data_IF_847351310386
#
_entry.id   IF_847351310386
#
_cell.length_a   1.000
_cell.length_b   1.000
_cell.length_c   1.000
_cell.angle_alpha   90.00
_cell.angle_beta   90.00
_cell.angle_gamma   90.00
#
_symmetry.space_group_name_H-M   'P 1'
#
loop_
_entity.id
_entity.type
_entity.pdbx_description
1 polymer ?
#
# COMPACT_ATOMS: atom_id res chain seq x y z
N UNK A 1 15.11 7.10 -15.77
CA UNK A 1 13.79 6.83 -15.49
C UNK A 1 13.35 7.20 -14.08
N UNK A 2 12.77 7.69 -13.37
CA UNK A 2 12.48 7.52 -12.01
C UNK A 2 10.91 6.61 -12.68
N UNK A 3 10.53 5.74 -12.67
CA UNK A 3 9.41 4.93 -12.62
C UNK A 3 8.21 5.00 -11.34
N UNK A 4 7.88 5.76 -11.31
CA UNK A 4 6.91 6.12 -10.34
C UNK A 4 6.11 4.97 -10.22
N UNK A 5 5.90 4.49 -9.01
CA UNK A 5 5.07 2.80 -8.26
C UNK A 5 4.24 2.98 -7.72
N UNK A 6 3.24 3.08 -8.47
CA UNK A 6 1.57 2.90 -7.92
C UNK A 6 1.63 0.98 -7.30
N UNK A 7 0.61 1.04 -6.23
CA UNK A 7 0.80 0.34 -5.71
C UNK A 7 -0.85 -0.19 -5.26
N UNK A 8 -1.38 -1.25 -5.40
CA UNK A 8 -3.03 -1.56 -5.28
C UNK A 8 -3.07 -2.51 -3.81
N UNK A 9 -3.77 -2.39 -3.24
CA UNK A 9 -4.10 -3.13 -1.70
C UNK A 9 -5.68 -4.16 -2.15
N UNK A 10 -5.51 -4.78 -2.42
CA UNK A 10 -7.42 -5.96 -2.55
C UNK A 10 -7.54 -5.93 -1.33
N UNK A 11 -8.10 -5.84 -0.12
CA UNK A 11 -8.59 -6.42 0.82
C UNK A 11 -7.67 -5.33 2.08
N UNK A 12 -8.22 -4.04 1.41
CA UNK A 12 -7.36 -3.09 2.44
C UNK A 12 -8.15 -2.97 3.92
N UNK A 13 -9.31 -3.87 4.36
CA UNK A 13 -9.81 -3.25 5.91
C UNK A 13 -9.44 -4.74 6.33
N UNK A 14 -8.33 -5.28 6.05
CA UNK A 14 -7.59 -6.70 6.80
C UNK A 14 -6.79 -5.58 7.86
N UNK A 15 -6.78 -6.60 9.20
CA UNK A 15 -6.14 -6.19 10.24
C UNK A 15 -4.27 -6.09 9.94
N UNK A 16 -4.22 -6.25 9.18
CA UNK A 16 -2.84 -6.58 8.62
C UNK A 16 -2.52 -5.62 7.82
N UNK A 17 -3.31 -4.68 7.17
CA UNK A 17 -3.08 -3.82 6.23
C UNK A 17 -1.92 -2.33 7.33
N UNK A 18 -2.40 -1.99 8.03
CA UNK A 18 -1.46 -1.16 8.51
C UNK A 18 0.17 -2.04 9.09
N UNK A 19 0.27 -3.13 9.51
CA UNK A 19 1.89 -3.49 9.51
C UNK A 19 2.49 -3.31 7.76
N UNK A 20 1.60 -3.62 7.24
CA UNK A 20 2.13 -3.67 5.57
C UNK A 20 2.05 -2.07 5.18
N UNK A 21 1.67 -1.27 5.84
CA UNK A 21 1.98 0.35 5.38
C UNK A 21 3.19 1.02 6.52
N UNK A 22 3.31 0.64 7.09
CA UNK A 22 4.40 0.34 8.35
C UNK A 22 5.72 0.00 7.28
N UNK A 23 5.42 -1.63 6.75
CA UNK A 23 7.07 -1.70 6.00
C UNK A 23 7.11 -0.65 4.88
N UNK A 24 6.29 -0.21 4.26
CA UNK A 24 6.20 0.62 2.91
C UNK A 24 6.99 1.96 3.29
N UNK A 25 6.60 2.78 4.40
CA UNK A 25 6.62 3.91 5.33
C UNK A 25 8.26 3.28 5.59
N UNK A 26 8.71 2.34 6.05
CA UNK A 26 10.35 2.08 6.62
C UNK A 26 10.68 1.75 5.69
N UNK A 27 11.11 1.50 4.64
CA UNK A 27 11.56 0.94 3.10
C UNK A 27 11.50 2.23 1.93
N UNK A 28 10.72 3.15 2.19
CA UNK A 28 10.47 4.38 0.85
C UNK A 28 11.55 4.44 -0.24
N UNK A 29 12.91 4.15 0.91
CA UNK A 29 14.33 4.48 0.10
C UNK A 29 14.54 3.85 -0.84
N UNK A 30 13.97 2.49 -0.52
CA UNK A 30 14.70 0.98 -1.07
C UNK A 30 13.06 0.92 -2.61
N UNK A 31 12.09 0.91 -1.82
CA UNK A 31 11.02 0.99 -3.03
C UNK A 31 9.71 2.60 -2.75
N UNK A 32 10.57 3.47 -3.84
CA UNK A 32 9.18 4.48 -3.86
C UNK A 32 8.43 5.03 -4.42
N UNK A 33 7.01 4.19 -3.60
CA UNK A 33 5.70 3.96 -3.70
C UNK A 33 5.07 5.45 -3.75
N UNK A 34 4.86 6.06 -4.98
CA UNK A 34 4.21 7.28 -5.24
C UNK A 34 2.57 7.07 -5.24
N UNK A 35 2.16 6.03 -5.04
CA UNK A 35 1.02 6.21 -4.80
C UNK A 35 0.12 4.81 -4.30
N UNK A 36 -0.18 4.49 -3.38
CA UNK A 36 -0.90 3.10 -2.97
C UNK A 36 -2.55 3.52 -2.85
N UNK A 37 -3.22 2.75 -3.26
CA UNK A 37 -4.32 2.37 -2.98
C UNK A 37 -5.32 1.34 -2.08
N UNK A 38 -5.99 1.31 -1.15
CA UNK A 38 -6.78 0.27 -0.44
C UNK A 38 -8.13 0.33 -0.79
N UNK A 39 -8.05 -1.36 -1.33
CA UNK A 39 -9.54 -0.99 -2.00
C UNK A 39 -10.12 -2.34 -1.08
N UNK A 40 -11.50 -2.28 -0.51
CA UNK A 40 -12.48 -3.23 -0.04
C UNK A 40 -13.41 -3.38 -0.61
N UNK A 41 -14.37 -4.02 -1.07
CA UNK A 41 -16.05 -4.40 -0.90
C UNK A 41 -16.50 -3.62 0.76
N UNK A 42 -17.78 -3.50 0.00
CA UNK A 42 -18.80 -2.78 1.33
C UNK A 42 -18.82 -3.75 2.11
N UNK A 43 -19.13 -3.53 3.78
CA UNK A 43 -19.41 -4.40 4.80
C UNK A 43 -20.63 -4.57 4.23
N UNK A 44 -21.22 -5.89 4.29
CA UNK A 44 -22.64 -6.50 3.60
C UNK A 44 -23.58 -6.43 4.81
#
# INVERSE_FOLDING_TARGET
MNKNLKVVVIGGGSSYTPELIEGFIKRYDELKITELHLVDIEEG
#
